data_IF_378682762403
#
_entry.id   IF_378682762403
#
_cell.length_a   1.000
_cell.length_b   1.000
_cell.length_c   1.000
_cell.angle_alpha   90.00
_cell.angle_beta   90.00
_cell.angle_gamma   90.00
#
_symmetry.space_group_name_H-M   'P 1'
#
loop_
_entity.id
_entity.type
_entity.pdbx_description
1 polymer ?
#
# COMPACT_ATOMS: atom_id res chain seq x y z
N UNK A 1 14.38 -9.06 0.83
CA UNK A 1 13.84 -7.69 1.37
C UNK A 1 13.54 -8.22 2.65
N UNK A 2 13.38 -7.55 3.62
CA UNK A 2 12.23 -8.45 4.49
C UNK A 2 11.54 -6.54 4.75
N UNK A 3 9.91 -7.17 4.22
CA UNK A 3 8.91 -6.21 4.56
C UNK A 3 8.06 -6.39 5.46
N UNK A 4 7.81 -5.45 6.41
CA UNK A 4 7.05 -5.48 7.57
C UNK A 4 5.89 -4.87 7.64
N UNK A 5 4.79 -5.28 8.39
CA UNK A 5 3.55 -4.44 7.97
C UNK A 5 3.34 -2.80 8.44
N UNK A 6 2.69 -2.29 7.96
CA UNK A 6 3.01 -0.70 7.71
C UNK A 6 4.26 -0.17 6.54
N UNK A 7 5.02 -0.89 6.25
CA UNK A 7 5.93 -0.59 5.21
C UNK A 7 5.10 0.02 3.98
N UNK A 8 5.61 1.36 3.38
CA UNK A 8 5.41 1.88 2.29
C UNK A 8 5.88 1.12 1.44
N UNK A 9 5.82 0.27 0.45
CA UNK A 9 6.72 -0.31 -0.59
C UNK A 9 6.08 0.20 -2.00
N UNK A 10 7.51 0.38 -2.85
CA UNK A 10 7.06 0.37 -4.18
C UNK A 10 7.31 -0.78 -5.82
N UNK A 11 5.81 -1.23 -5.80
CA UNK A 11 5.90 -2.19 -6.96
C UNK A 11 4.96 -2.42 -7.89
N UNK A 12 4.86 -2.89 -8.83
CA UNK A 12 4.30 -3.11 -9.99
C UNK A 12 2.80 -3.29 -9.14
N UNK A 13 1.27 -2.71 -9.91
CA UNK A 13 0.36 -2.80 -9.32
C UNK A 13 -0.76 -3.05 -10.57
N UNK A 14 -1.24 -3.70 -10.31
CA UNK A 14 -1.97 -4.31 -11.77
C UNK A 14 -3.24 -2.86 -11.78
N UNK A 15 -3.63 -2.31 -12.92
CA UNK A 15 -5.12 -1.71 -13.02
C UNK A 15 -6.34 -2.75 -12.38
N UNK A 16 -7.72 -2.64 -12.27
CA UNK A 16 -8.54 -2.81 -11.76
C UNK A 16 -8.92 -3.70 -13.23
N UNK A 17 -8.31 -3.73 -14.39
CA UNK A 17 -9.55 -4.24 -15.63
C UNK A 17 -8.34 -5.05 -15.87
N UNK A 18 -7.29 -5.10 -15.39
CA UNK A 18 -5.70 -6.22 -15.17
C UNK A 18 -5.59 -6.19 -16.76
N UNK A 19 -5.73 -4.69 -17.49
CA UNK A 19 -5.49 -4.76 -18.92
C UNK A 19 -3.47 -4.03 -18.92
N UNK A 20 -3.62 -3.78 -17.92
CA UNK A 20 -1.50 -3.15 -17.46
C UNK A 20 -1.03 -3.65 -15.34
N UNK A 21 -0.11 -2.71 -15.72
CA UNK A 21 0.67 -2.68 -14.50
C UNK A 21 1.36 -1.06 -14.23
N UNK A 22 1.07 -0.29 -13.17
CA UNK A 22 2.05 0.61 -12.86
C UNK A 22 2.54 0.52 -11.47
N UNK A 23 3.94 1.04 -11.34
CA UNK A 23 4.24 1.21 -10.55
C UNK A 23 4.41 2.09 -9.40
N UNK A 24 3.52 1.48 -8.24
CA UNK A 24 2.78 2.66 -7.25
C UNK A 24 3.08 2.34 -6.12
N UNK A 25 2.95 3.34 -4.91
CA UNK A 25 3.38 3.24 -3.43
C UNK A 25 2.10 1.90 -3.08
N UNK A 26 2.08 1.23 -2.07
CA UNK A 26 1.65 0.46 -1.68
C UNK A 26 1.82 0.35 -0.21
N UNK A 27 0.86 0.03 1.11
CA UNK A 27 0.93 0.13 1.96
C UNK A 27 1.09 -1.89 2.67
N UNK A 28 2.15 -2.39 2.66
CA UNK A 28 1.91 -3.66 3.41
C UNK A 28 0.58 -3.79 4.87
N UNK A 29 -0.25 -3.96 4.57
CA UNK A 29 -1.37 -5.02 5.57
C UNK A 29 -0.80 -6.06 6.33
N UNK A 30 0.27 -7.06 5.66
CA UNK A 30 0.24 -8.15 6.33
C UNK A 30 0.76 -9.50 5.01
N UNK A 31 1.33 -10.53 5.61
CA UNK A 31 2.07 -11.25 4.94
C UNK A 31 0.94 -12.21 4.93
N UNK A 32 0.75 -12.92 3.73
CA UNK A 32 -0.15 -14.77 3.22
C UNK A 32 0.43 -16.06 4.33
N UNK A 33 -0.25 -16.73 3.98
CA UNK A 33 0.16 -18.07 5.10
C UNK A 33 0.89 -18.61 3.84
N UNK A 34 1.03 -18.48 2.41
CA UNK A 34 2.38 -18.89 2.04
C UNK A 34 3.45 -17.99 1.74
N UNK A 35 4.81 -18.36 2.11
CA UNK A 35 6.02 -17.76 2.55
C UNK A 35 6.60 -16.76 0.90
N UNK A 36 6.77 -15.98 1.08
CA UNK A 36 6.84 -14.78 0.17
C UNK A 36 5.49 -13.98 -0.57
N UNK A 37 4.79 -13.89 -0.11
CA UNK A 37 3.65 -13.23 -0.48
C UNK A 37 2.90 -12.09 0.26
N UNK A 38 2.93 -10.97 -0.20
CA UNK A 38 2.24 -9.95 0.93
C UNK A 38 1.64 -9.39 0.19
N UNK A 39 0.40 -9.10 1.35
CA UNK A 39 -0.97 -8.59 1.27
C UNK A 39 -0.65 -6.82 1.57
N UNK A 40 -1.04 -6.30 0.27
CA UNK A 40 -1.02 -4.75 -0.03
C UNK A 40 -1.84 -4.04 -0.41
N UNK A 41 -1.73 -2.91 0.18
CA UNK A 41 -3.21 -1.77 -0.01
C UNK A 41 -2.58 -0.52 -0.84
N UNK A 42 -3.15 -0.54 -2.26
CA UNK A 42 -2.29 0.63 -2.88
C UNK A 42 -3.08 1.70 -2.61
N UNK A 43 -1.59 3.04 -2.69
CA UNK A 43 -2.03 4.33 -2.53
C UNK A 43 -2.02 5.40 -4.04
N UNK A 44 -3.18 5.96 -3.83
CA UNK A 44 -3.12 7.08 -5.28
C UNK A 44 -2.73 8.06 -4.49
N UNK A 45 -2.48 9.46 -5.68
CA UNK A 45 -2.37 10.61 -5.62
C UNK A 45 -3.43 11.20 -5.87
N UNK A 46 -4.71 10.85 -6.61
CA UNK A 46 -5.78 11.23 -7.24
C UNK A 46 -7.21 11.22 -6.01
N UNK A 47 -7.08 11.74 -5.23
CA UNK A 47 -8.04 12.30 -3.82
C UNK A 47 -9.50 11.93 -4.10
N UNK A 48 -9.26 11.88 -5.75
CA UNK A 48 -11.45 11.49 -5.60
C UNK A 48 -11.40 10.04 -5.88
N UNK A 49 -10.30 9.32 -6.28
CA UNK A 49 -10.31 8.21 -6.40
C UNK A 49 -10.17 6.92 -4.60
N UNK A 50 -10.02 8.05 -3.60
CA UNK A 50 -9.20 7.60 -2.22
C UNK A 50 -10.49 7.34 -1.39
N UNK A 51 -10.54 6.28 -0.73
CA UNK A 51 -11.43 5.48 0.14
C UNK A 51 -11.06 6.87 1.46
N UNK A 52 -9.53 6.59 1.62
CA UNK A 52 -9.08 6.93 2.95
C UNK A 52 -7.94 8.27 2.66
N UNK A 53 -8.30 9.39 3.42
CA UNK A 53 -6.86 10.20 3.02
C UNK A 53 -5.88 9.89 4.33
N UNK A 54 -4.53 9.78 3.95
CA UNK A 54 -3.35 9.92 4.65
C UNK A 54 -3.37 10.84 5.37
N UNK A 55 -3.58 11.48 6.49
CA UNK A 55 -2.90 12.82 6.86
C UNK A 55 -1.26 13.10 7.03
N UNK A 56 -0.61 12.54 7.77
CA UNK A 56 0.74 12.00 7.94
C UNK A 56 1.62 11.61 6.70
N UNK A 57 1.07 12.08 5.56
CA UNK A 57 1.80 11.33 4.32
C UNK A 57 3.70 11.47 4.68
N UNK A 58 3.79 12.85 4.62
CA UNK A 58 5.27 12.88 4.40
C UNK A 58 6.17 12.56 5.66
N UNK A 59 5.64 12.47 6.45
CA UNK A 59 6.14 11.80 7.84
C UNK A 59 6.37 9.66 7.12
N UNK A 60 5.44 9.22 6.53
CA UNK A 60 5.18 7.93 6.29
C UNK A 60 6.03 8.26 4.80
N UNK A 61 7.34 9.11 4.72
CA UNK A 61 8.29 8.82 3.06
C UNK A 61 7.62 9.10 1.87
N UNK A 62 5.99 9.82 2.10
CA UNK A 62 5.46 9.80 0.83
C UNK A 62 5.98 11.45 0.28
N UNK A 63 6.32 11.64 -0.92
CA UNK A 63 6.36 13.09 -1.88
C UNK A 63 4.88 14.01 -2.07
N UNK A 64 3.92 13.62 -1.79
CA UNK A 64 2.49 14.25 -2.08
C UNK A 64 1.21 13.82 -1.33
N UNK A 65 0.13 14.94 -1.00
CA UNK A 65 -0.68 14.26 -0.82
C UNK A 65 -1.31 13.17 -1.11
N UNK A 66 -1.86 11.83 -0.44
CA UNK A 66 -2.04 10.67 -1.16
C UNK A 66 -3.16 10.01 -0.11
N UNK A 67 -4.21 9.52 -0.50
CA UNK A 67 -4.92 8.75 -0.16
C UNK A 67 -4.71 6.82 -0.57
N UNK A 68 -5.70 6.20 0.61
CA UNK A 68 -5.73 5.09 0.05
C UNK A 68 -6.95 4.52 -0.84
N UNK A 69 -6.60 3.80 -1.47
CA UNK A 69 -7.18 3.43 -2.83
C UNK A 69 -8.28 1.81 -2.21
N UNK A 70 -9.39 1.76 -2.00
CA UNK A 70 -10.15 0.63 -1.89
C UNK A 70 -10.04 -0.67 -2.61
N UNK A 71 -8.79 -1.06 -2.85
CA UNK A 71 -7.79 -2.16 -3.46
C UNK A 71 -7.31 -2.69 -2.67
N UNK A 72 -7.59 -4.07 -2.83
CA UNK A 72 -6.42 -5.33 -2.05
C UNK A 72 -6.20 -6.09 -2.57
N UNK A 73 -4.71 -6.34 -2.54
CA UNK A 73 -3.74 -7.05 -3.95
C UNK A 73 -2.99 -7.57 -3.15
N UNK A 74 -2.88 -8.79 -3.64
CA UNK A 74 -1.59 -10.18 -2.78
C UNK A 74 -0.78 -9.78 -3.96
N UNK A 75 0.87 -9.99 -3.74
CA UNK A 75 1.59 -9.48 -4.29
C UNK A 75 2.84 -10.12 -4.11
N UNK A 76 3.63 -11.15 -4.92
CA UNK A 76 4.99 -11.51 -4.43
C UNK A 76 6.10 -10.34 -4.29
N UNK A 77 7.07 -10.65 -3.01
CA UNK A 77 7.80 -9.95 -2.18
C UNK A 77 8.74 -9.65 -3.17
N UNK A 78 8.97 -10.47 -3.93
CA UNK A 78 10.45 -10.35 -5.34
C UNK A 78 10.04 -9.22 -6.03
N UNK A 79 8.64 -8.66 -6.10
CA UNK A 79 8.21 -7.52 -6.61
C UNK A 79 8.02 -6.32 -5.91
N UNK A 80 9.09 -6.08 -4.82
CA UNK A 80 9.20 -5.29 -4.13
C UNK A 80 10.03 -4.50 -4.78
N UNK A 81 10.60 -3.48 -5.09
CA UNK A 81 11.45 -2.70 -5.86
C UNK A 81 12.25 -2.02 -4.45
N UNK A 82 11.33 -1.56 -3.75
CA UNK A 82 12.08 -0.57 -2.43
C UNK A 82 10.87 0.10 -1.69
N UNK A 83 11.65 -0.35 -0.28
CA UNK A 83 10.72 0.14 0.63
C UNK A 83 10.91 1.65 0.85
N UNK A 84 10.21 2.71 1.13
CA UNK A 84 9.63 4.18 1.19
C UNK A 84 9.84 4.58 1.97
N UNK A 85 9.52 4.13 3.51
CA UNK A 85 9.31 4.27 4.45
C UNK A 85 8.23 3.30 5.52
N UNK A 86 7.56 4.16 6.20
CA UNK A 86 6.64 2.95 7.22
C UNK A 86 5.28 4.26 7.74
N UNK A 87 3.79 3.78 7.62
CA UNK A 87 3.26 4.83 8.06
C UNK A 87 2.81 4.30 9.60
N UNK A 88 2.90 5.61 10.48
CA UNK A 88 3.03 5.58 11.78
C UNK A 88 1.47 5.52 12.43
N UNK A 89 0.80 6.48 11.86
CA UNK A 89 -0.55 6.57 12.09
C UNK A 89 -1.84 5.81 11.92
N UNK A 90 -2.15 6.08 10.66
CA UNK A 90 -2.86 5.47 9.67
C UNK A 90 -3.12 3.85 10.13
N UNK A 91 -2.54 2.94 10.74
CA UNK A 91 -2.61 1.70 10.93
C UNK A 91 -3.91 1.41 11.52
N UNK A 92 -4.60 2.12 12.65
CA UNK A 92 -5.93 2.02 13.30
C UNK A 92 -7.04 2.31 12.61
N UNK A 93 -6.64 3.07 11.15
CA UNK A 93 -7.69 4.05 10.51
C UNK A 93 -8.04 3.04 9.10
N UNK A 94 -6.43 2.20 9.26
CA UNK A 94 -6.37 1.29 7.99
C UNK A 94 -7.37 0.30 7.86
N UNK A 95 -7.12 -0.64 9.63
CA UNK A 95 -7.92 -1.56 10.13
C UNK A 95 -8.89 -1.07 10.34
N UNK A 96 -9.64 -0.01 10.91
CA UNK A 96 -11.02 0.07 10.93
C UNK A 96 -11.80 0.41 9.49
N UNK A 97 -10.78 0.33 8.62
CA UNK A 97 -11.55 0.37 6.95
C UNK A 97 -11.31 -0.70 6.29
N UNK A 98 -10.41 -1.49 6.68
CA UNK A 98 -10.34 -3.20 6.14
C UNK A 98 -11.28 -4.05 7.59
N UNK A 99 -11.97 -3.56 8.18
CA UNK A 99 -13.03 -4.42 9.17
C UNK A 99 -11.92 -5.17 10.43
N UNK A 100 -10.66 -5.13 10.25
CA UNK A 100 -9.75 -5.97 10.92
C UNK A 100 -9.70 -5.77 12.36
#
# INVERSE_FOLDING_TARGET
MFCSRDDVVLLPIPFTDLSSSKVRPAVVVGHCSWPGDLLVVPVTSQLQNADLIIGQWAEAGLNVPRGIKGQICTVEVRLVRKVVGQITAPDALLRKWLEL
#
